data_IF_630629751803
#
_entry.id   IF_630629751803
#
_cell.length_a   1.000
_cell.length_b   1.000
_cell.length_c   1.000
_cell.angle_alpha   90.00
_cell.angle_beta   90.00
_cell.angle_gamma   90.00
#
_symmetry.space_group_name_H-M   'P 1'
#
loop_
_entity.id
_entity.type
_entity.pdbx_description
1 polymer ?
#
# COMPACT_ATOMS: atom_id res chain seq x y z
N UNK A 1 -12.35 13.29 29.51
CA UNK A 1 -12.72 12.94 28.68
C UNK A 1 -12.75 11.43 28.54
N UNK A 2 -13.76 10.72 27.64
CA UNK A 2 -14.16 9.42 27.73
C UNK A 2 -13.12 9.14 26.86
N UNK A 3 -12.58 8.13 26.25
CA UNK A 3 -12.15 7.76 25.06
C UNK A 3 -10.41 8.32 25.51
N UNK A 4 -9.83 8.94 26.43
CA UNK A 4 -8.36 9.34 26.02
C UNK A 4 -7.16 8.41 26.19
N UNK A 5 -7.90 7.10 27.02
CA UNK A 5 -7.05 6.10 27.15
C UNK A 5 -6.52 5.76 25.68
N UNK A 6 -7.18 5.46 24.48
CA UNK A 6 -6.86 5.05 23.01
C UNK A 6 -6.71 6.00 22.26
N UNK A 7 -6.81 7.02 22.74
CA UNK A 7 -6.74 8.16 21.74
C UNK A 7 -5.14 8.28 21.48
N UNK A 8 -4.98 8.47 20.41
CA UNK A 8 -3.53 8.93 20.00
C UNK A 8 -3.03 9.71 20.30
N UNK A 9 -1.88 9.92 21.02
CA UNK A 9 -1.27 11.43 21.75
C UNK A 9 -0.55 12.05 20.52
N UNK A 10 -0.44 13.24 20.82
CA UNK A 10 0.30 13.73 19.95
C UNK A 10 2.05 13.69 19.34
N UNK A 11 2.77 12.72 20.73
CA UNK A 11 3.46 12.43 20.58
C UNK A 11 3.78 11.63 19.55
N UNK A 12 2.89 10.12 20.32
CA UNK A 12 2.36 8.79 19.44
C UNK A 12 2.08 9.59 17.84
N UNK A 13 1.38 10.35 17.77
CA UNK A 13 1.24 10.81 16.35
C UNK A 13 2.12 10.90 15.24
N UNK A 14 3.43 11.60 16.28
CA UNK A 14 4.70 12.23 15.21
C UNK A 14 5.38 10.86 14.80
N UNK A 15 5.39 9.87 15.46
CA UNK A 15 5.90 8.70 15.59
C UNK A 15 5.33 7.66 14.20
N UNK A 16 3.97 7.71 14.21
CA UNK A 16 3.04 7.20 13.53
C UNK A 16 3.91 7.76 12.05
N UNK A 17 3.42 9.29 12.13
CA UNK A 17 3.72 10.23 10.93
C UNK A 17 5.19 9.29 10.36
N UNK A 18 6.16 9.82 10.86
CA UNK A 18 7.43 9.72 10.93
C UNK A 18 7.33 7.73 10.15
N UNK A 19 7.00 7.23 10.87
CA UNK A 19 6.85 5.75 10.09
C UNK A 19 6.16 5.78 8.78
N UNK A 20 4.77 6.31 8.83
CA UNK A 20 4.41 6.02 7.55
C UNK A 20 5.14 6.93 6.26
N UNK A 21 5.36 8.57 6.57
CA UNK A 21 6.36 8.84 5.73
C UNK A 21 7.72 8.29 4.88
N UNK A 22 8.31 7.44 6.08
CA UNK A 22 9.06 6.84 5.66
C UNK A 22 9.08 5.55 4.78
N UNK A 23 8.01 5.13 5.36
CA UNK A 23 7.34 3.55 4.31
C UNK A 23 7.12 4.05 2.91
N UNK A 24 6.62 5.23 3.10
CA UNK A 24 5.95 5.78 1.57
C UNK A 24 7.49 6.24 0.76
N UNK A 25 8.35 6.90 1.28
CA UNK A 25 9.63 6.48 0.66
C UNK A 25 9.82 5.36 0.08
N UNK A 26 9.78 4.49 0.72
CA UNK A 26 10.60 3.29 0.14
C UNK A 26 9.49 2.63 -0.64
N UNK A 27 8.53 3.01 -0.63
CA UNK A 27 7.45 2.25 -1.54
C UNK A 27 7.30 2.60 -2.59
N UNK A 28 7.63 4.04 -2.91
CA UNK A 28 7.62 4.82 -3.66
C UNK A 28 8.66 4.84 -4.99
N UNK A 29 10.07 4.73 -4.19
CA UNK A 29 11.53 4.18 -4.77
C UNK A 29 11.11 3.12 -5.22
N UNK A 30 10.58 1.48 -5.00
CA UNK A 30 10.13 0.26 -5.02
C UNK A 30 9.25 0.70 -6.25
N UNK A 31 8.01 1.23 -6.37
CA UNK A 31 7.21 1.48 -7.74
C UNK A 31 7.72 1.81 -8.88
N UNK A 32 8.82 2.91 -8.29
CA UNK A 32 9.47 3.72 -9.40
C UNK A 32 10.48 2.78 -10.09
N UNK A 33 11.41 2.02 -9.27
CA UNK A 33 12.25 1.30 -9.50
C UNK A 33 11.43 0.00 -10.46
N UNK A 34 10.52 -0.57 -10.22
CA UNK A 34 9.92 -2.09 -11.00
C UNK A 34 9.03 -1.20 -12.25
N UNK A 35 8.70 0.11 -11.89
CA UNK A 35 8.24 0.55 -13.45
C UNK A 35 9.67 1.09 -14.28
N UNK A 36 10.43 1.25 -14.17
CA UNK A 36 11.22 1.84 -14.67
C UNK A 36 12.08 0.43 -15.58
N UNK A 37 12.03 -0.57 -14.49
CA UNK A 37 13.14 -1.88 -15.16
C UNK A 37 11.99 -2.10 -16.11
N UNK A 38 11.01 -2.22 -16.02
CA UNK A 38 9.77 -2.93 -17.03
C UNK A 38 9.65 -2.29 -18.31
N UNK A 39 10.04 -0.81 -18.15
CA UNK A 39 10.05 -0.14 -19.74
C UNK A 39 11.31 -0.43 -20.25
N UNK A 40 12.58 -0.14 -19.28
CA UNK A 40 13.54 -0.75 -20.30
C UNK A 40 13.81 -2.25 -20.37
N UNK A 41 12.77 -2.93 -20.39
CA UNK A 41 13.14 -4.42 -20.80
C UNK A 41 11.75 -4.30 -22.06
N UNK A 42 10.70 -3.81 -22.42
CA UNK A 42 9.64 -3.81 -23.12
C UNK A 42 10.30 -2.34 -24.14
N UNK A 43 11.26 -1.98 -23.83
CA UNK A 43 12.21 -1.26 -24.91
C UNK A 43 13.04 -1.71 -25.46
N UNK A 44 13.94 -2.60 -25.08
CA UNK A 44 15.12 -3.21 -25.27
C UNK A 44 13.94 -4.79 -26.38
N UNK A 45 13.43 -5.26 -25.86
CA UNK A 45 12.52 -6.22 -26.46
C UNK A 45 11.96 -4.97 -28.04
N UNK A 46 11.44 -4.04 -28.10
CA UNK A 46 11.07 -4.04 -29.08
C UNK A 46 12.16 -3.27 -29.77
N UNK A 47 13.12 -2.39 -29.27
CA UNK A 47 14.62 -2.19 -29.81
C UNK A 47 15.14 -3.17 -30.52
N UNK A 48 15.24 -4.39 -30.58
CA UNK A 48 15.96 -5.31 -30.94
C UNK A 48 14.90 -6.38 -31.95
N UNK A 49 14.01 -6.00 -31.82
CA UNK A 49 13.02 -6.94 -33.32
C UNK A 49 13.68 -7.49 -34.37
N UNK A 50 14.61 -6.72 -35.05
CA UNK A 50 15.68 -6.61 -36.19
C UNK A 50 16.89 -7.66 -35.50
N UNK A 51 17.08 -8.06 -34.67
CA UNK A 51 18.55 -8.38 -34.37
C UNK A 51 18.13 -9.80 -33.53
N UNK A 52 16.68 -10.38 -32.97
CA UNK A 52 17.20 -11.43 -32.11
C UNK A 52 15.91 -12.15 -31.88
N UNK A 53 15.39 -13.37 -33.03
CA UNK A 53 13.98 -13.86 -32.98
C UNK A 53 13.88 -14.38 -31.44
N UNK A 54 12.86 -14.10 -30.96
CA UNK A 54 11.86 -14.24 -29.95
C UNK A 54 11.77 -16.16 -29.90
N UNK A 55 12.28 -16.90 -28.65
CA UNK A 55 11.41 -18.04 -28.68
C UNK A 55 10.01 -18.07 -28.46
N UNK A 56 9.39 -18.67 -28.52
CA UNK A 56 7.88 -18.63 -28.15
C UNK A 56 7.84 -18.83 -26.55
N UNK A 57 8.95 -19.51 -25.90
CA UNK A 57 9.07 -19.83 -24.52
C UNK A 57 9.26 -18.65 -23.80
N UNK A 58 10.40 -17.89 -24.86
CA UNK A 58 10.83 -16.94 -23.85
C UNK A 58 10.02 -15.82 -23.62
N UNK A 59 9.22 -15.60 -24.60
CA UNK A 59 7.48 -14.76 -24.46
C UNK A 59 6.65 -14.41 -23.81
N UNK A 60 6.79 -16.33 -23.26
CA UNK A 60 5.88 -16.36 -22.16
C UNK A 60 6.29 -16.30 -20.87
N UNK A 61 7.82 -16.55 -20.72
CA UNK A 61 8.37 -16.37 -19.72
C UNK A 61 8.23 -14.96 -19.41
N UNK A 62 8.80 -14.20 -20.36
CA UNK A 62 8.56 -12.47 -19.95
C UNK A 62 7.45 -12.34 -20.09
N UNK A 63 5.95 -12.49 -20.66
CA UNK A 63 4.87 -12.27 -19.75
C UNK A 63 4.19 -12.75 -18.19
N UNK A 64 4.92 -13.74 -17.98
CA UNK A 64 4.38 -14.26 -16.46
C UNK A 64 5.30 -13.20 -15.58
N UNK A 65 6.97 -12.87 -15.78
CA UNK A 65 7.34 -11.88 -15.33
C UNK A 65 7.01 -10.89 -15.36
N UNK A 66 6.23 -9.87 -15.91
CA UNK A 66 5.79 -8.46 -16.31
C UNK A 66 4.30 -9.12 -15.65
N UNK A 67 3.43 -9.94 -15.81
CA UNK A 67 2.28 -10.15 -15.17
C UNK A 67 2.45 -10.28 -13.19
N UNK A 68 3.35 -10.84 -13.28
CA UNK A 68 4.53 -10.78 -11.95
C UNK A 68 4.37 -9.28 -11.17
N UNK A 69 5.23 -9.08 -11.76
CA UNK A 69 5.79 -8.01 -11.54
C UNK A 69 4.54 -6.35 -11.73
N UNK A 70 3.37 -6.30 -12.15
CA UNK A 70 2.92 -5.42 -12.14
C UNK A 70 1.75 -5.99 -10.90
N UNK A 71 1.74 -7.12 -10.85
CA UNK A 71 0.58 -7.50 -9.51
C UNK A 71 1.82 -6.70 -8.24
N UNK A 72 3.07 -6.89 -8.38
CA UNK A 72 3.49 -6.13 -7.40
C UNK A 72 3.67 -5.25 -7.17
N UNK A 73 3.40 -4.31 -8.49
CA UNK A 73 3.20 -2.86 -8.02
C UNK A 73 1.86 -2.12 -7.76
N UNK A 74 1.08 -2.99 -8.45
CA UNK A 74 -0.35 -3.10 -7.77
C UNK A 74 -0.74 -3.20 -6.48
N UNK A 75 -0.23 -3.87 -5.68
CA UNK A 75 -0.08 -4.40 -4.30
C UNK A 75 0.47 -3.21 -3.56
N UNK A 76 1.65 -2.68 -3.42
CA UNK A 76 2.52 -1.42 -3.38
C UNK A 76 1.87 -0.18 -3.35
N UNK A 77 1.22 0.55 -4.60
CA UNK A 77 0.12 0.95 -5.05
C UNK A 77 -1.16 1.05 -3.93
N UNK A 78 -1.78 0.18 -3.53
CA UNK A 78 -2.67 0.23 -3.02
C UNK A 78 -1.97 0.44 -1.53
N UNK A 79 -0.97 0.11 -0.90
CA UNK A 79 -0.16 1.06 0.30
C UNK A 79 -0.49 2.11 0.21
N UNK A 80 0.56 1.99 -0.33
CA UNK A 80 0.67 3.90 -1.18
C UNK A 80 -0.38 4.39 -0.68
N UNK A 81 -1.77 4.42 -1.31
CA UNK A 81 -2.75 4.72 -1.00
C UNK A 81 -3.72 4.80 0.21
N UNK A 82 -3.09 3.74 1.06
CA UNK A 82 -4.05 3.79 2.22
C UNK A 82 -3.06 4.20 3.39
N UNK A 83 -1.52 4.72 2.75
CA UNK A 83 -0.69 5.48 3.96
C UNK A 83 -1.21 6.85 3.46
N UNK A 84 -1.04 7.33 2.36
CA UNK A 84 -1.30 8.88 2.19
C UNK A 84 -2.94 8.93 2.71
N UNK A 85 -3.92 8.02 2.28
CA UNK A 85 -5.13 8.67 3.51
C UNK A 85 -5.04 8.17 4.83
N UNK A 86 -4.32 7.65 5.19
CA UNK A 86 -3.74 8.06 6.73
C UNK A 86 -3.20 9.34 7.00
N UNK A 87 -2.16 9.97 6.00
CA UNK A 87 -1.32 10.88 6.44
C UNK A 87 -2.66 11.65 6.43
N UNK A 88 -3.04 11.68 5.23
CA UNK A 88 -4.34 13.13 5.54
C UNK A 88 -5.59 12.97 6.37
N UNK A 89 -5.67 12.05 7.22
CA UNK A 89 -6.59 11.60 8.25
C UNK A 89 -5.84 12.19 9.44
N UNK A 90 -4.38 12.26 9.85
CA UNK A 90 -3.72 12.84 10.55
C UNK A 90 -3.77 14.14 10.31
N UNK A 91 -4.22 14.82 9.02
CA UNK A 91 -4.08 16.57 8.95
C UNK A 91 -5.78 16.51 9.58
N UNK A 92 -6.30 15.89 9.29
CA UNK A 92 -8.09 16.15 9.56
C UNK A 92 -8.27 15.83 11.43
N UNK A 93 -7.04 15.37 11.97
CA UNK A 93 -7.79 15.12 13.05
C UNK A 93 -7.78 13.78 13.64
N UNK A 94 -8.49 13.05 12.42
CA UNK A 94 -9.16 11.86 12.44
C UNK A 94 -8.74 10.48 12.28
N UNK A 95 -7.10 10.45 12.71
CA UNK A 95 -6.10 9.17 12.77
C UNK A 95 -6.53 8.64 13.94
N UNK A 96 -6.13 7.38 13.85
CA UNK A 96 -6.83 6.41 14.72
C UNK A 96 -8.27 6.10 15.40
N UNK A 97 -9.12 6.70 14.29
CA UNK A 97 -10.35 6.49 14.41
C UNK A 97 -10.81 5.23 13.36
N UNK A 98 -11.58 4.42 13.96
CA UNK A 98 -12.44 3.18 13.04
C UNK A 98 -13.28 4.25 11.92
N UNK A 99 -13.61 4.24 10.47
CA UNK A 99 -14.52 4.86 9.73
C UNK A 99 -15.87 4.56 10.10
N UNK A 100 -15.88 3.04 10.44
CA UNK A 100 -17.29 2.74 10.67
C UNK A 100 -17.82 2.99 12.03
N UNK A 101 -17.39 2.42 12.76
CA UNK A 101 -18.07 2.68 14.11
C UNK A 101 -17.03 3.63 14.97
N UNK A 102 -16.31 4.28 14.34
CA UNK A 102 -16.12 5.69 14.95
C UNK A 102 -15.37 5.75 16.12
N UNK A 103 -14.72 4.33 16.75
CA UNK A 103 -14.44 4.14 17.95
C UNK A 103 -13.10 3.92 17.82
N UNK A 104 -12.11 4.66 19.19
CA UNK A 104 -10.52 4.45 18.77
C UNK A 104 -10.08 3.06 18.30
N UNK A 105 -9.49 3.33 17.26
CA UNK A 105 -8.87 1.91 17.18
C UNK A 105 -7.70 1.05 17.99
N UNK A 106 -7.06 -0.01 18.73
CA UNK A 106 -6.70 -0.31 19.28
C UNK A 106 -4.62 0.27 18.89
N UNK A 107 -4.54 0.62 20.26
CA UNK A 107 -2.52 0.93 19.72
C UNK A 107 -2.15 -0.78 18.77
N UNK A 108 -2.61 -1.41 19.59
CA UNK A 108 -1.71 -2.93 19.11
C UNK A 108 -2.07 -3.20 18.03
N UNK A 109 -3.46 -2.65 17.71
CA UNK A 109 -3.47 -2.91 16.08
C UNK A 109 -3.17 -2.03 14.99
N UNK A 110 -2.70 -0.14 15.94
CA UNK A 110 -2.25 0.52 14.74
C UNK A 110 -0.62 0.42 14.87
N UNK A 111 0.18 -0.22 15.87
CA UNK A 111 1.31 -0.40 15.89
C UNK A 111 2.10 -1.59 14.51
N UNK A 112 0.90 -2.14 14.23
CA UNK A 112 1.39 -3.61 13.09
C UNK A 112 0.59 -3.18 11.86
N UNK A 113 -0.78 -2.13 11.47
CA UNK A 113 -1.20 -1.77 10.69
C UNK A 113 -1.21 -0.06 10.56
N UNK A 114 -0.18 0.51 10.60
CA UNK A 114 -0.36 2.12 11.01
C UNK A 114 -1.38 2.56 10.43
N UNK A 115 -1.19 2.38 8.95
CA UNK A 115 -2.71 2.94 7.90
C UNK A 115 -3.98 1.98 7.98
N UNK A 116 -4.40 1.57 9.22
CA UNK A 116 -5.73 1.15 9.31
C UNK A 116 -6.78 1.64 8.90
N UNK A 117 -7.65 1.84 8.65
CA UNK A 117 -8.77 2.47 8.79
C UNK A 117 -9.73 2.14 9.51
N UNK A 118 -9.96 0.87 9.64
CA UNK A 118 -11.00 0.09 10.56
C UNK A 118 -10.46 -0.92 11.65
N UNK A 119 -11.19 -1.17 12.85
CA UNK A 119 -11.01 -1.76 13.96
C UNK A 119 -11.45 -3.11 13.68
N UNK A 120 -10.76 -4.09 14.29
CA UNK A 120 -10.90 -5.32 13.75
C UNK A 120 -12.24 -6.06 13.55
N UNK A 121 -13.07 -5.78 14.63
CA UNK A 121 -14.26 -6.33 14.53
C UNK A 121 -15.17 -5.62 13.18
N UNK A 122 -15.09 -4.21 12.85
CA UNK A 122 -15.38 -3.58 11.55
C UNK A 122 -15.11 -4.24 10.57
N UNK A 123 -13.37 -4.69 10.19
CA UNK A 123 -12.69 -5.56 9.26
C UNK A 123 -13.06 -6.58 8.66
N UNK A 124 -13.18 -7.64 9.88
CA UNK A 124 -14.45 -8.73 9.94
C UNK A 124 -15.30 -8.51 9.29
N UNK A 125 -16.39 -7.50 10.00
CA UNK A 125 -17.83 -7.67 9.17
C UNK A 125 -17.49 -7.26 7.57
N UNK A 126 -16.39 -6.62 7.24
CA UNK A 126 -16.50 -6.44 5.72
C UNK A 126 -16.09 -7.50 4.85
N UNK A 127 -15.16 -8.33 5.67
CA UNK A 127 -14.47 -9.33 5.03
C UNK A 127 -15.77 -10.71 5.02
N UNK A 128 -16.91 -10.38 5.91
CA UNK A 128 -17.60 -11.19 5.72
C UNK A 128 -19.33 -11.00 5.38
N UNK A 129 -18.81 -10.15 4.64
CA UNK A 129 -20.19 -8.94 3.49
C UNK A 129 -19.99 -10.13 2.15
N UNK A 130 -21.22 -10.61 1.91
CA UNK A 130 -21.27 -11.06 0.43
C UNK A 130 -21.08 -10.05 -0.09
N UNK A 131 -20.06 -10.46 -1.75
CA UNK A 131 -19.44 -9.45 -2.75
C UNK A 131 -20.86 -9.49 -3.61
N UNK A 132 -21.38 -8.02 -4.08
CA UNK A 132 -21.95 -7.68 -4.81
C UNK A 132 -21.59 -7.15 -5.73
#
# INVERSE_FOLDING_TARGET
MPGSKNKVVAKELAEYRAFLMNRRSVLVGDVTGMNTTMSKSVAAASGDLSTVPYHMADVGTDNFEHEFTLGLIENEEEELHEIDAALDRMEKGKFGLCEICKKPIPKSRLKIIPYTRLCIECKKGEENRPSQ
#
